data_IF_700348543007
#
_entry.id   IF_700348543007
#
_cell.length_a   1.000
_cell.length_b   1.000
_cell.length_c   1.000
_cell.angle_alpha   90.00
_cell.angle_beta   90.00
_cell.angle_gamma   90.00
#
_symmetry.space_group_name_H-M   'P 1'
#
loop_
_entity.id
_entity.type
_entity.pdbx_description
1 polymer ?
#
# COMPACT_ATOMS: atom_id res chain seq x y z
N UNK A 1 7.84 -19.63 18.82
CA UNK A 1 7.85 -19.51 17.30
C UNK A 1 7.41 -18.40 16.29
N UNK A 2 8.24 -17.09 16.74
CA UNK A 2 8.31 -16.06 15.55
C UNK A 2 9.16 -15.75 14.48
N UNK A 3 10.26 -16.60 14.81
CA UNK A 3 10.99 -16.82 13.79
C UNK A 3 10.94 -17.84 12.69
N UNK A 4 10.57 -18.69 12.55
CA UNK A 4 10.08 -19.75 11.81
C UNK A 4 9.03 -19.31 10.69
N UNK A 5 7.93 -18.38 11.05
CA UNK A 5 7.09 -17.38 10.78
C UNK A 5 7.50 -16.65 9.38
N UNK A 6 9.03 -15.87 10.35
CA UNK A 6 9.82 -14.96 9.35
C UNK A 6 10.31 -15.71 8.07
N UNK A 7 10.98 -17.00 8.33
CA UNK A 7 11.84 -17.69 7.49
C UNK A 7 11.17 -18.09 6.28
N UNK A 8 9.39 -17.66 6.44
CA UNK A 8 8.85 -18.22 4.77
C UNK A 8 8.52 -16.89 3.93
N UNK A 9 8.43 -15.64 4.63
CA UNK A 9 8.79 -14.52 4.21
C UNK A 9 9.92 -14.96 2.56
N UNK A 10 9.05 -15.18 1.30
CA UNK A 10 9.61 -15.20 0.16
C UNK A 10 9.77 -14.15 -0.39
N UNK A 11 11.45 -13.85 -0.30
CA UNK A 11 12.25 -13.19 -0.86
C UNK A 11 11.86 -12.40 -2.51
N UNK A 12 11.04 -11.34 -2.65
CA UNK A 12 10.65 -11.04 -3.93
C UNK A 12 12.14 -11.04 -4.63
N UNK A 13 11.95 -11.06 -6.05
CA UNK A 13 13.39 -10.56 -6.78
C UNK A 13 12.98 -8.80 -7.15
N UNK A 14 14.28 -8.06 -7.45
CA UNK A 14 14.07 -6.80 -7.67
C UNK A 14 12.68 -6.01 -8.24
N UNK A 15 12.25 -6.89 -9.80
CA UNK A 15 11.65 -6.41 -10.18
C UNK A 15 10.10 -6.65 -10.17
N UNK A 16 9.81 -7.79 -8.97
CA UNK A 16 8.51 -8.33 -8.05
C UNK A 16 8.41 -7.22 -6.58
N UNK A 17 9.26 -6.69 -6.50
CA UNK A 17 9.39 -6.01 -5.28
C UNK A 17 8.82 -4.74 -5.85
N UNK A 18 9.20 -4.01 -7.03
CA UNK A 18 8.79 -2.73 -7.36
C UNK A 18 7.52 -2.97 -8.06
N UNK A 19 6.46 -3.96 -8.16
CA UNK A 19 5.16 -4.44 -8.85
C UNK A 19 4.54 -4.11 -7.17
N UNK A 20 4.87 -4.80 -6.21
CA UNK A 20 4.15 -4.81 -5.14
C UNK A 20 4.36 -3.15 -4.56
N UNK A 21 5.40 -2.16 -4.72
CA UNK A 21 5.50 -0.94 -4.00
C UNK A 21 4.97 -0.18 -5.15
N UNK A 22 4.64 -0.16 -6.38
CA UNK A 22 3.38 0.26 -7.29
C UNK A 22 2.03 0.03 -6.75
N UNK A 23 1.48 -1.59 -7.06
CA UNK A 23 0.19 -1.62 -6.83
C UNK A 23 -0.11 -1.01 -5.30
N UNK A 24 0.67 -0.99 -4.25
CA UNK A 24 0.76 -0.28 -2.81
C UNK A 24 0.43 0.99 -2.91
N UNK A 25 1.20 1.36 -3.27
CA UNK A 25 0.92 3.12 -3.66
C UNK A 25 -0.01 3.80 -4.34
N UNK A 26 -0.86 2.75 -5.30
CA UNK A 26 -1.62 3.01 -6.07
C UNK A 26 -2.89 3.11 -5.30
N UNK A 27 -3.14 1.38 -4.79
CA UNK A 27 -4.09 0.94 -3.29
C UNK A 27 -4.23 2.58 -2.40
N UNK A 28 -2.79 2.94 -1.94
CA UNK A 28 -2.89 3.67 -1.02
C UNK A 28 -3.52 5.20 -1.40
N UNK A 29 -3.32 5.43 -2.70
CA UNK A 29 -3.62 6.75 -2.87
C UNK A 29 -5.23 6.83 -2.99
N UNK A 30 -5.39 5.73 -3.78
CA UNK A 30 -6.76 5.79 -5.02
C UNK A 30 -7.92 5.18 -4.24
N UNK A 31 -7.69 3.35 -3.80
CA UNK A 31 -8.49 2.61 -2.68
C UNK A 31 -8.97 2.86 -1.40
N UNK A 32 -7.44 3.18 -0.67
CA UNK A 32 -7.83 3.27 0.91
C UNK A 32 -8.36 4.55 1.54
N UNK A 33 -9.84 4.46 1.74
CA UNK A 33 -10.73 5.23 2.46
C UNK A 33 -10.56 5.74 3.74
N UNK A 34 -10.42 6.66 3.93
CA UNK A 34 -9.94 7.16 5.09
C UNK A 34 -11.32 7.37 6.23
N UNK A 35 -11.79 6.86 7.37
CA UNK A 35 -13.16 6.56 7.77
C UNK A 35 -13.31 7.37 7.90
N UNK A 36 -13.25 8.57 8.81
CA UNK A 36 -13.95 9.84 8.93
C UNK A 36 -14.44 11.13 7.80
N UNK A 37 -13.73 10.90 6.87
CA UNK A 37 -14.18 11.91 5.83
C UNK A 37 -14.73 11.35 4.52
N UNK A 38 -14.75 9.60 4.58
CA UNK A 38 -15.27 8.67 3.16
C UNK A 38 -14.48 9.23 2.54
N UNK A 39 -12.78 9.28 2.31
CA UNK A 39 -12.43 9.87 1.18
C UNK A 39 -10.93 9.25 0.85
N UNK A 40 -9.99 8.92 -0.07
CA UNK A 40 -9.65 8.55 -0.17
C UNK A 40 -8.07 9.67 0.08
N UNK A 41 -7.01 9.62 0.28
CA UNK A 41 -6.04 10.56 0.31
C UNK A 41 -5.61 11.30 -0.98
N UNK A 42 -6.24 10.87 -2.03
CA UNK A 42 -5.87 11.91 -3.64
C UNK A 42 -6.79 12.48 -3.51
N UNK A 43 -8.27 12.23 -3.17
CA UNK A 43 -9.86 12.89 -3.00
C UNK A 43 -9.45 14.24 -2.01
N UNK A 44 -8.69 13.52 -0.97
CA UNK A 44 -8.34 15.12 0.08
C UNK A 44 -7.75 15.98 -0.36
N UNK A 45 -6.54 15.93 -1.15
CA UNK A 45 -5.41 16.48 -1.82
C UNK A 45 -6.27 17.49 -2.36
N UNK A 46 -6.99 16.70 -3.52
CA UNK A 46 -7.75 17.57 -4.57
C UNK A 46 -8.99 18.84 -3.85
N UNK A 47 -9.10 18.03 -3.06
CA UNK A 47 -10.27 19.30 -2.33
C UNK A 47 -9.66 20.20 -0.87
N UNK A 48 -8.32 19.85 -1.03
CA UNK A 48 -7.28 20.81 -0.18
C UNK A 48 -7.01 22.18 -0.93
N UNK A 49 -7.18 22.36 -1.68
CA UNK A 49 -7.10 23.34 -2.64
C UNK A 49 -8.36 24.42 -3.33
#
# INVERSE_FOLDING_TARGET
MKEEALRQVRNPTFEEARLIIDDYISFYNYERLQLKTRQTPYETRCLST
#
